data_IF_225269336551
#
_entry.id   IF_225269336551
#
_cell.length_a   1.000
_cell.length_b   1.000
_cell.length_c   1.000
_cell.angle_alpha   90.00
_cell.angle_beta   90.00
_cell.angle_gamma   90.00
#
_symmetry.space_group_name_H-M   'P 1'
#
loop_
_entity.id
_entity.type
_entity.pdbx_description
1 polymer ?
#
# COMPACT_ATOMS: atom_id res chain seq x y z
N UNK A 1 -0.41 20.76 14.30
CA UNK A 1 -0.55 20.17 14.62
C UNK A 1 -1.76 20.71 15.88
N UNK A 2 -1.31 21.44 16.32
CA UNK A 2 -2.52 22.32 17.36
C UNK A 2 -3.54 23.39 16.91
N UNK A 3 -3.21 23.77 15.75
CA UNK A 3 -4.05 24.96 14.69
C UNK A 3 -5.10 23.79 14.10
N UNK A 4 -4.77 22.81 13.54
CA UNK A 4 -5.11 22.47 12.41
C UNK A 4 -5.77 21.08 12.72
N UNK A 5 -5.07 20.27 13.93
CA UNK A 5 -5.96 18.75 14.86
C UNK A 5 -5.28 17.82 13.49
N UNK A 6 -4.67 18.08 12.70
CA UNK A 6 -4.06 16.52 11.79
C UNK A 6 -3.22 15.75 12.90
N UNK A 7 -3.79 14.80 12.53
CA UNK A 7 -3.64 12.84 12.72
C UNK A 7 -2.43 12.51 12.35
N UNK A 8 -2.33 13.15 10.83
CA UNK A 8 -0.66 12.16 10.92
C UNK A 8 0.29 13.71 9.80
N UNK A 9 1.28 13.03 9.23
CA UNK A 9 2.15 13.68 8.64
C UNK A 9 2.91 12.56 7.71
N UNK A 10 2.96 12.94 6.16
CA UNK A 10 3.49 12.53 5.11
C UNK A 10 4.54 13.28 5.04
N UNK A 11 5.45 12.22 5.18
CA UNK A 11 7.21 13.27 4.97
C UNK A 11 8.23 13.09 3.63
N UNK A 12 7.77 14.25 2.98
CA UNK A 12 8.10 13.89 1.75
C UNK A 12 9.76 13.60 1.23
N UNK A 13 10.51 13.00 0.55
CA UNK A 13 11.91 12.09 0.50
C UNK A 13 12.73 11.90 1.78
N UNK A 14 11.87 11.36 2.49
CA UNK A 14 12.29 11.40 4.20
C UNK A 14 13.92 10.73 3.91
N UNK A 15 14.25 10.12 2.82
CA UNK A 15 15.99 9.30 2.96
C UNK A 15 16.83 10.58 2.85
N UNK A 16 16.37 12.02 2.70
CA UNK A 16 17.70 12.65 1.72
C UNK A 16 17.84 13.72 3.27
N UNK A 17 16.68 12.89 4.39
CA UNK A 17 16.86 14.40 6.02
C UNK A 17 17.92 13.23 6.58
N UNK A 18 18.99 14.11 7.57
CA UNK A 18 19.51 13.61 8.41
C UNK A 18 18.56 12.54 9.76
N UNK A 19 19.10 10.98 9.79
CA UNK A 19 18.17 10.33 10.89
C UNK A 19 17.82 11.42 12.36
N UNK A 20 19.59 12.49 12.46
CA UNK A 20 18.73 12.86 14.14
C UNK A 20 17.35 13.90 14.04
N UNK A 21 17.62 14.67 12.69
CA UNK A 21 16.37 15.40 12.18
C UNK A 21 15.39 14.84 12.41
N UNK A 22 14.89 13.70 12.01
CA UNK A 22 13.56 12.56 12.26
C UNK A 22 13.76 12.07 13.60
N UNK A 23 14.42 11.96 14.39
CA UNK A 23 14.50 11.63 15.84
C UNK A 23 13.45 12.88 16.70
N UNK A 24 14.17 14.12 16.18
CA UNK A 24 13.92 15.08 17.32
C UNK A 24 12.69 15.69 16.97
N UNK A 25 12.24 15.29 15.24
CA UNK A 25 10.81 15.71 14.92
C UNK A 25 10.11 14.58 15.30
N UNK A 26 10.33 13.72 15.37
CA UNK A 26 9.37 12.41 16.04
C UNK A 26 9.31 13.20 17.68
N UNK A 27 10.00 13.34 18.30
CA UNK A 27 10.01 13.51 19.96
C UNK A 27 9.16 14.77 20.24
N UNK A 28 9.17 16.18 19.09
CA UNK A 28 8.60 17.22 19.15
C UNK A 28 7.41 16.86 18.98
N UNK A 29 6.93 16.14 18.08
CA UNK A 29 5.49 15.97 17.21
C UNK A 29 4.78 14.96 18.24
N UNK A 30 5.27 14.12 18.89
CA UNK A 30 4.92 12.94 19.92
C UNK A 30 4.45 13.59 21.25
N UNK A 31 5.30 14.44 21.54
CA UNK A 31 5.13 15.40 23.06
C UNK A 31 3.99 16.39 22.95
N UNK A 32 3.64 16.54 21.71
CA UNK A 32 2.01 17.25 21.24
C UNK A 32 1.01 16.22 21.15
N UNK A 33 1.30 15.66 20.37
CA UNK A 33 0.24 14.60 19.82
C UNK A 33 0.46 13.49 20.23
N UNK A 34 0.18 12.24 21.48
CA UNK A 34 1.20 11.17 21.36
C UNK A 34 0.81 10.07 20.04
N UNK A 35 -0.38 10.21 19.82
CA UNK A 35 -1.32 8.92 18.66
C UNK A 35 -1.16 9.27 17.17
N UNK A 36 -0.48 10.71 17.48
CA UNK A 36 0.28 11.30 15.55
C UNK A 36 0.97 10.25 15.03
N UNK A 37 0.19 9.60 13.44
CA UNK A 37 0.78 9.06 13.06
C UNK A 37 1.95 9.51 11.83
N UNK A 38 3.39 8.69 11.92
CA UNK A 38 4.54 9.86 11.23
C UNK A 38 4.69 8.51 10.04
N UNK A 39 4.48 8.88 8.44
CA UNK A 39 4.50 8.23 7.42
C UNK A 39 5.49 9.09 6.42
N UNK A 40 6.85 8.38 6.39
CA UNK A 40 8.10 8.42 5.46
C UNK A 40 7.53 8.09 3.99
N UNK A 41 7.66 9.06 2.92
CA UNK A 41 8.29 8.77 2.03
C UNK A 41 9.42 8.32 1.75
N UNK A 42 9.52 7.02 1.36
CA UNK A 42 11.04 6.53 0.90
C UNK A 42 10.90 5.12 0.07
N UNK A 43 11.23 5.24 -1.22
CA UNK A 43 10.99 4.48 -2.30
C UNK A 43 11.33 2.64 -2.44
N UNK A 44 12.76 2.69 -1.36
CA UNK A 44 13.15 1.42 -1.04
C UNK A 44 13.41 0.87 0.29
N UNK A 45 14.25 -0.62 0.61
CA UNK A 45 14.09 -1.17 1.78
C UNK A 45 14.23 -0.07 2.61
N UNK A 46 13.35 0.00 3.94
CA UNK A 46 13.04 1.48 4.74
C UNK A 46 13.33 0.89 6.53
N UNK A 47 14.49 0.03 6.53
CA UNK A 47 14.54 -0.57 7.75
C UNK A 47 15.15 0.51 8.46
N UNK A 48 16.13 1.20 8.00
CA UNK A 48 17.03 2.17 9.09
C UNK A 48 16.46 2.77 9.65
N UNK A 49 14.83 3.35 9.14
CA UNK A 49 14.23 4.49 9.71
C UNK A 49 12.71 4.17 10.54
N UNK A 50 12.77 2.26 10.53
CA UNK A 50 11.83 1.91 10.96
C UNK A 50 12.02 1.02 12.75
N UNK A 51 13.05 1.96 13.19
CA UNK A 51 13.50 1.58 14.88
C UNK A 51 12.82 1.63 15.44
N UNK A 52 11.50 2.19 15.90
CA UNK A 52 11.03 2.82 17.05
C UNK A 52 11.14 4.67 17.29
N UNK A 53 12.36 5.23 16.58
CA UNK A 53 12.17 5.83 16.90
C UNK A 53 12.33 7.33 15.89
N UNK A 54 12.06 6.83 15.14
CA UNK A 54 11.81 8.26 13.91
C UNK A 54 10.22 8.10 13.25
N UNK A 55 10.36 7.39 12.16
CA UNK A 55 8.70 6.40 11.54
C UNK A 55 7.72 5.96 12.19
N UNK A 56 6.29 5.76 12.42
CA UNK A 56 6.13 4.42 12.15
C UNK A 56 5.84 3.80 11.14
N UNK A 57 5.64 4.04 10.07
CA UNK A 57 5.90 3.65 8.86
C UNK A 57 6.43 4.22 7.75
N UNK A 58 6.39 3.40 6.73
CA UNK A 58 7.15 4.49 5.40
C UNK A 58 5.72 3.94 4.44
N UNK A 59 5.80 4.62 2.97
CA UNK A 59 4.78 4.29 1.76
C UNK A 59 5.73 2.56 1.38
N UNK A 60 4.77 2.02 1.10
CA UNK A 60 5.50 0.43 0.96
C UNK A 60 6.04 0.25 -0.91
N UNK A 61 6.71 0.75 -1.46
CA UNK A 61 7.01 1.02 -2.78
C UNK A 61 7.33 -0.43 -3.09
N UNK A 62 8.48 -1.20 -2.06
CA UNK A 62 8.69 -2.19 -2.21
C UNK A 62 8.16 -3.17 -2.55
N UNK A 63 6.72 -3.47 -1.92
CA UNK A 63 5.60 -4.26 -2.14
C UNK A 63 4.48 -3.93 -3.29
N UNK A 64 4.44 -2.97 -3.58
CA UNK A 64 3.79 -2.09 -4.82
C UNK A 64 4.63 -2.54 -6.08
N UNK A 65 5.73 -2.68 -6.04
CA UNK A 65 6.53 -3.07 -7.31
C UNK A 65 6.34 -4.62 -7.30
N UNK A 66 6.59 -5.33 -6.07
CA UNK A 66 5.67 -6.76 -6.42
C UNK A 66 4.93 -7.18 -7.26
N UNK A 67 3.98 -6.59 -6.31
CA UNK A 67 2.57 -6.78 -6.75
C UNK A 67 2.14 -6.09 -8.19
N UNK A 68 2.62 -5.27 -8.90
CA UNK A 68 2.74 -4.73 -10.13
C UNK A 68 3.68 -5.42 -11.26
N UNK A 69 4.59 -5.64 -10.70
CA UNK A 69 5.40 -7.39 -11.56
C UNK A 69 4.79 -8.35 -11.80
N UNK A 70 3.94 -8.77 -10.79
CA UNK A 70 3.29 -9.91 -10.75
C UNK A 70 1.91 -9.74 -11.65
N UNK A 71 1.40 -9.29 -11.15
CA UNK A 71 -0.62 -9.06 -11.79
C UNK A 71 -0.10 -7.99 -13.04
N UNK A 72 0.63 -7.29 -12.84
CA UNK A 72 -0.12 -6.05 -14.09
C UNK A 72 1.15 -6.40 -15.86
N UNK A 73 2.28 -6.37 -14.91
CA UNK A 73 2.92 -6.57 -16.02
C UNK A 73 4.03 -8.16 -16.42
N UNK A 74 3.29 -9.01 -15.80
CA UNK A 74 3.32 -9.98 -15.97
C UNK A 74 5.30 -10.43 -16.12
N UNK A 75 6.13 -10.09 -15.63
CA UNK A 75 7.50 -10.17 -15.26
C UNK A 75 8.15 -11.20 -14.32
N UNK A 76 6.84 -11.52 -13.90
CA UNK A 76 7.43 -13.06 -12.84
C UNK A 76 6.62 -13.99 -12.68
N UNK A 77 6.84 -15.28 -12.19
CA UNK A 77 6.55 -16.19 -11.95
C UNK A 77 5.95 -16.39 -10.53
N UNK A 78 5.03 -17.17 -10.47
CA UNK A 78 4.16 -17.35 -9.49
C UNK A 78 5.37 -17.47 -7.77
N UNK A 79 5.91 -18.77 -7.98
CA UNK A 79 7.28 -19.14 -7.04
C UNK A 79 8.30 -17.99 -6.84
N UNK A 80 8.42 -17.16 -7.62
CA UNK A 80 9.58 -16.10 -7.48
C UNK A 80 8.96 -14.83 -6.84
N UNK A 81 7.15 -14.32 -7.07
CA UNK A 81 6.76 -13.90 -6.31
C UNK A 81 6.31 -13.94 -4.69
N UNK A 82 5.88 -14.85 -4.63
CA UNK A 82 5.89 -15.45 -3.30
C UNK A 82 7.11 -15.60 -2.23
N UNK A 83 8.14 -15.88 -3.31
CA UNK A 83 9.48 -15.45 -2.45
C UNK A 83 9.86 -14.36 -1.72
N UNK A 84 9.46 -13.53 -2.91
CA UNK A 84 9.58 -11.78 -2.55
C UNK A 84 8.72 -11.73 -1.56
N UNK A 85 7.51 -11.52 -1.85
CA UNK A 85 6.86 -11.13 -0.59
C UNK A 85 6.71 -11.85 0.72
N UNK A 86 7.43 -12.90 1.05
CA UNK A 86 7.72 -13.63 2.54
C UNK A 86 8.86 -12.82 2.85
N UNK A 87 10.31 -12.51 1.69
CA UNK A 87 11.36 -11.83 2.52
C UNK A 87 11.08 -10.62 2.38
N UNK A 88 10.47 -9.38 1.95
CA UNK A 88 9.82 -8.63 2.22
C UNK A 88 8.73 -8.64 3.57
N UNK A 89 8.13 -9.65 4.07
CA UNK A 89 7.51 -9.50 5.40
C UNK A 89 8.47 -9.88 6.40
N UNK A 90 9.92 -10.31 6.19
CA UNK A 90 10.56 -10.73 7.49
C UNK A 90 11.65 -9.22 7.54
N UNK A 91 11.74 -8.53 6.86
CA UNK A 91 12.34 -7.10 6.32
C UNK A 91 12.16 -6.18 7.93
N UNK A 92 10.51 -6.55 8.27
CA UNK A 92 10.32 -5.44 9.48
C UNK A 92 9.74 -6.02 10.60
N UNK A 93 9.96 -5.90 11.91
CA UNK A 93 9.06 -6.15 12.70
C UNK A 93 7.50 -5.86 12.61
N UNK A 94 6.73 -7.10 13.12
CA UNK A 94 5.36 -7.37 13.22
C UNK A 94 4.95 -5.69 13.00
N UNK A 95 4.66 -5.34 14.41
CA UNK A 95 4.37 -3.62 14.43
C UNK A 95 4.25 -2.66 13.87
N UNK A 96 5.61 -2.87 12.81
CA UNK A 96 5.49 -1.90 11.47
C UNK A 96 4.96 -2.30 10.56
N UNK A 97 5.25 -3.60 10.48
CA UNK A 97 4.12 -4.67 9.30
C UNK A 97 2.55 -3.85 9.26
N UNK A 98 2.12 -4.02 10.47
CA UNK A 98 0.72 -3.70 10.70
C UNK A 98 0.00 -2.40 10.57
N UNK A 99 1.28 -1.28 10.63
CA UNK A 99 0.76 0.16 10.24
C UNK A 99 1.77 0.38 8.74
N UNK A 100 2.59 -0.27 7.81
CA UNK A 100 2.60 0.10 6.80
C UNK A 100 1.90 0.62 5.70
N UNK A 101 1.96 1.50 5.28
CA UNK A 101 1.18 2.55 4.13
C UNK A 101 1.10 1.91 2.80
N UNK A 102 0.46 0.77 2.36
CA UNK A 102 0.50 -0.15 1.23
C UNK A 102 -1.13 0.75 -0.21
N UNK A 103 0.27 0.92 -1.29
CA UNK A 103 -0.32 1.05 -2.01
C UNK A 103 0.27 0.80 -3.72
N UNK A 104 -0.29 0.66 -4.70
CA UNK A 104 -0.18 0.17 -6.09
C UNK A 104 0.17 1.08 -7.20
N UNK A 105 -0.17 2.64 -6.67
CA UNK A 105 -0.28 3.83 -7.51
C UNK A 105 -0.44 4.79 -6.51
N UNK A 106 0.42 6.10 -7.03
CA UNK A 106 0.39 7.53 -6.27
C UNK A 106 0.02 8.47 -7.49
N UNK A 107 0.65 9.85 -6.83
CA UNK A 107 0.45 11.29 -7.53
C UNK A 107 1.99 10.84 -8.29
N UNK A 108 2.84 10.31 -8.04
CA UNK A 108 4.55 10.32 -8.80
C UNK A 108 4.59 8.80 -9.11
N UNK A 109 3.59 8.16 -9.53
CA UNK A 109 3.63 6.50 -10.36
C UNK A 109 2.35 7.06 -11.21
N UNK A 110 2.94 6.03 -12.44
CA UNK A 110 1.81 6.03 -13.42
C UNK A 110 0.96 5.12 -12.96
N UNK A 111 -0.82 5.13 -13.23
CA UNK A 111 -2.15 4.56 -12.84
C UNK A 111 -1.49 3.22 -13.11
N UNK A 112 -2.40 2.01 -12.48
CA UNK A 112 -2.18 0.61 -12.18
C UNK A 112 -2.49 0.29 -13.72
N UNK A 113 -4.17 0.91 -14.02
CA UNK A 113 -4.72 0.44 -14.86
C UNK A 113 -4.12 0.77 -16.72
N UNK A 114 -3.49 1.92 -16.64
CA UNK A 114 -2.36 2.35 -17.93
C UNK A 114 -1.13 0.91 -17.70
N UNK A 115 -0.77 0.80 -16.94
CA UNK A 115 0.91 -0.50 -15.99
C UNK A 115 0.12 -1.53 -16.71
N UNK A 116 -1.19 -1.77 -16.23
CA UNK A 116 -1.54 -3.06 -16.87
C UNK A 116 -2.45 -2.87 -18.15
N UNK A 117 -2.01 -2.20 -19.13
CA UNK A 117 -2.41 -2.01 -20.52
C UNK A 117 -3.67 -2.25 -20.63
N UNK A 118 -4.30 -1.47 -19.73
CA UNK A 118 -6.60 -1.20 -19.71
C UNK A 118 -6.83 -2.94 -19.28
N UNK A 119 -6.14 -3.98 -18.96
CA UNK A 119 -6.42 -5.03 -18.32
C UNK A 119 -7.18 -4.56 -16.81
N UNK A 120 -7.99 -5.00 -16.58
CA UNK A 120 -8.86 -4.77 -15.70
C UNK A 120 -9.33 -5.88 -14.35
N UNK A 121 -8.90 -6.58 -15.10
CA UNK A 121 -8.96 -7.98 -14.33
C UNK A 121 -7.92 -8.76 -13.41
N UNK A 122 -6.82 -7.43 -13.90
CA UNK A 122 -5.43 -7.84 -13.70
C UNK A 122 -5.06 -6.42 -12.37
N UNK A 123 -5.97 -5.52 -12.46
CA UNK A 123 -5.95 -4.11 -11.68
C UNK A 123 -6.77 -4.94 -10.58
N UNK A 124 -8.01 -5.69 -10.09
CA UNK A 124 -8.63 -6.28 -9.57
C UNK A 124 -8.16 -6.85 -8.88
N UNK A 125 -7.15 -7.89 -9.14
CA UNK A 125 -6.54 -9.29 -8.98
C UNK A 125 -5.37 -8.59 -7.89
N UNK A 126 -4.66 -7.34 -8.68
CA UNK A 126 -3.33 -6.63 -7.77
C UNK A 126 -3.83 -6.04 -6.58
N UNK A 127 -4.95 -5.48 -6.46
CA UNK A 127 -6.11 -4.93 -5.57
C UNK A 127 -6.39 -5.61 -4.25
N UNK A 128 -7.24 -6.79 -4.95
CA UNK A 128 -7.43 -7.59 -4.03
C UNK A 128 -6.22 -8.06 -3.13
N UNK A 129 -4.93 -8.80 -3.78
CA UNK A 129 -4.26 -9.39 -2.82
C UNK A 129 -3.63 -7.95 -1.80
N UNK A 130 -3.21 -6.77 -2.52
CA UNK A 130 -3.33 -5.45 -1.70
C UNK A 130 -3.64 -5.74 -0.77
N UNK A 131 -5.10 -5.72 -0.45
CA UNK A 131 -5.71 -5.47 0.40
C UNK A 131 -6.29 -6.52 1.08
N UNK A 132 -5.44 -8.16 0.91
CA UNK A 132 -5.46 -9.05 2.27
C UNK A 132 -4.09 -9.08 2.67
N UNK A 133 -3.13 -7.97 2.37
CA UNK A 133 -1.86 -7.87 3.05
C UNK A 133 -2.07 -7.64 4.12
N UNK A 134 -1.11 -7.43 5.60
CA UNK A 134 -0.91 -6.67 6.45
C UNK A 134 -0.32 -5.19 6.51
N UNK A 135 -0.84 -4.47 7.25
CA UNK A 135 -0.51 -2.52 6.96
C UNK A 135 -1.99 -2.04 6.25
N UNK A 136 -2.46 -0.73 6.02
CA UNK A 136 -2.90 -0.21 5.67
C UNK A 136 -3.06 0.35 4.50
N UNK A 137 -4.42 -0.07 3.38
CA UNK A 137 -4.17 -0.32 2.29
C UNK A 137 -4.75 1.26 1.78
N UNK A 138 -4.05 1.74 0.85
CA UNK A 138 -4.78 3.08 0.36
C UNK A 138 -4.80 3.58 -1.34
N UNK A 139 -5.57 3.70 -1.75
CA UNK A 139 -6.35 4.21 -2.82
C UNK A 139 -6.25 5.52 -3.28
N UNK A 140 -5.37 5.80 -4.65
CA UNK A 140 -5.06 7.28 -5.21
C UNK A 140 -6.37 7.09 -5.75
N UNK A 141 -6.70 8.45 -5.71
CA UNK A 141 -8.03 8.98 -6.04
C UNK A 141 -8.31 8.86 -7.64
N UNK A 142 -9.10 8.39 -8.23
CA UNK A 142 -9.81 8.15 -9.23
C UNK A 142 -9.34 6.40 -9.57
N UNK A 143 -8.57 5.71 -8.77
CA UNK A 143 -8.35 4.15 -9.44
C UNK A 143 -9.67 3.46 -8.96
N UNK A 144 -10.62 4.30 -8.05
CA UNK A 144 -12.10 3.06 -7.94
C UNK A 144 -12.90 3.68 -9.07
N UNK A 145 -12.42 4.81 -10.18
CA UNK A 145 -13.30 4.72 -11.47
C UNK A 145 -12.11 4.08 -12.45
N UNK A 146 -11.01 3.12 -12.26
CA UNK A 146 -10.73 2.78 -13.16
C UNK A 146 -9.92 4.05 -14.36
N UNK A 147 -9.15 5.24 -13.53
CA UNK A 147 -8.46 5.97 -14.03
C UNK A 147 -7.35 5.74 -14.56
N UNK A 148 -6.86 6.61 -15.93
CA UNK A 148 -5.68 5.91 -16.66
C UNK A 148 -4.61 7.18 -16.25
N UNK A 149 -3.75 6.90 -16.33
CA UNK A 149 -2.47 8.13 -16.49
C UNK A 149 -1.20 7.68 -16.72
N UNK A 150 -0.45 8.01 -17.86
CA UNK A 150 0.87 7.76 -17.93
C UNK A 150 1.77 8.31 -16.50
N UNK A 151 3.02 8.60 -16.97
CA UNK A 151 3.95 9.06 -15.72
C UNK A 151 3.70 10.85 -15.78
N UNK A 152 4.12 10.90 -14.01
CA UNK A 152 4.02 12.62 -13.89
C UNK A 152 4.00 12.81 -15.11
N UNK A 153 3.49 14.76 -15.17
CA UNK A 153 1.78 14.54 -14.34
C UNK A 153 1.12 14.55 -14.91
N UNK A 154 0.69 13.28 -15.89
CA UNK A 154 -0.50 12.43 -16.40
C UNK A 154 -1.21 11.81 -15.74
N UNK A 155 -0.35 11.34 -14.62
CA UNK A 155 -1.13 10.34 -13.64
C UNK A 155 -1.85 11.47 -12.69
N UNK A 156 -1.73 12.38 -12.72
CA UNK A 156 -2.45 13.57 -12.03
C UNK A 156 -3.95 14.58 -12.85
N UNK A 157 -4.34 13.39 -13.67
CA UNK A 157 -5.87 13.94 -14.30
C UNK A 157 -6.98 14.13 -13.75
N UNK A 158 -7.92 15.09 -13.66
CA UNK A 158 -8.95 15.58 -13.07
C UNK A 158 -9.86 14.14 -12.39
N UNK A 159 -10.50 14.45 -11.93
CA UNK A 159 -11.36 13.25 -11.10
C UNK A 159 -12.41 13.57 -12.09
N UNK A 160 -12.89 12.26 -12.62
CA UNK A 160 -13.95 11.61 -13.56
C UNK A 160 -15.45 11.93 -12.86
N UNK A 161 -15.76 12.46 -12.04
CA UNK A 161 -17.08 12.24 -11.24
C UNK A 161 -18.23 11.91 -12.24
N UNK A 162 -18.15 12.43 -13.22
CA UNK A 162 -19.29 11.81 -14.10
C UNK A 162 -19.54 9.73 -14.20
N UNK A 163 -18.71 9.94 -14.04
CA UNK A 163 -17.83 8.15 -14.03
C UNK A 163 -18.68 7.57 -12.47
N UNK A 164 -18.85 8.34 -11.53
CA UNK A 164 -19.67 7.62 -10.05
C UNK A 164 -21.02 7.31 -10.59
N UNK A 165 -21.58 6.48 -10.65
CA UNK A 165 -22.67 5.65 -10.61
C UNK A 165 -22.82 4.21 -9.65
N UNK A 166 -24.25 4.11 -9.98
CA UNK A 166 -24.25 2.48 -9.07
C UNK A 166 -23.71 1.26 -10.24
N UNK A 167 -24.06 1.73 -11.33
CA UNK A 167 -23.52 0.83 -12.23
C UNK A 167 -22.16 0.63 -12.49
N UNK A 168 -21.16 1.50 -11.86
CA UNK A 168 -20.03 1.66 -12.28
C UNK A 168 -19.36 -0.01 -11.25
N UNK A 169 -18.73 -0.65 -12.33
CA UNK A 169 -18.24 -2.36 -12.13
C UNK A 169 -17.07 -2.15 -11.07
N UNK A 170 -15.92 -1.20 -11.35
CA UNK A 170 -15.08 -0.76 -10.29
C UNK A 170 -15.05 -0.05 -8.94
N UNK A 171 -16.03 0.90 -8.90
CA UNK A 171 -16.60 1.36 -7.54
C UNK A 171 -16.94 0.13 -6.84
N UNK A 172 -17.87 -0.63 -7.48
CA UNK A 172 -18.60 -1.34 -6.76
C UNK A 172 -17.60 -2.61 -6.67
N UNK A 173 -16.80 -3.16 -7.17
CA UNK A 173 -16.00 -3.79 -6.88
C UNK A 173 -14.99 -3.47 -5.62
N UNK A 174 -14.62 -1.93 -5.40
CA UNK A 174 -14.23 -1.66 -4.54
C UNK A 174 -14.51 -1.03 -2.77
N UNK A 175 -15.69 -1.12 -3.46
CA UNK A 175 -16.78 -1.51 -2.49
C UNK A 175 -17.08 -2.44 -1.21
N UNK A 176 -17.05 -3.92 -2.20
CA UNK A 176 -17.14 -5.25 -1.78
C UNK A 176 -15.71 -5.01 -1.28
N UNK A 177 -14.09 -4.78 -1.91
CA UNK A 177 -12.86 -5.38 -1.18
C UNK A 177 -13.05 -4.49 0.07
N UNK A 178 -13.68 -3.21 0.10
CA UNK A 178 -13.22 -2.42 1.35
C UNK A 178 -14.13 -3.02 2.69
N UNK A 179 -15.08 -3.49 2.06
CA UNK A 179 -16.23 -4.30 3.00
C UNK A 179 -15.70 -5.57 3.72
N UNK A 180 -14.95 -6.33 2.83
CA UNK A 180 -14.33 -7.77 3.10
C UNK A 180 -13.29 -7.10 4.11
N UNK A 181 -12.61 -6.26 3.48
CA UNK A 181 -10.71 -6.09 4.29
C UNK A 181 -11.88 -5.77 5.80
N UNK A 182 -12.93 -4.82 6.34
CA UNK A 182 -13.39 -4.39 7.44
C UNK A 182 -13.89 -5.85 7.94
N UNK A 183 -14.36 -6.77 7.23
CA UNK A 183 -14.52 -7.60 8.42
C UNK A 183 -13.52 -8.81 8.72
N UNK A 184 -12.38 -9.00 7.43
CA UNK A 184 -11.45 -9.86 8.09
C UNK A 184 -9.87 -9.09 8.71
N UNK A 185 -10.45 -7.47 8.95
CA UNK A 185 -9.12 -7.31 9.73
C UNK A 185 -8.74 -7.52 10.72
N UNK A 186 -9.12 -8.13 11.86
CA UNK A 186 -8.86 -8.75 13.22
C UNK A 186 -7.94 -10.05 12.99
N UNK A 187 -9.05 -11.09 11.71
CA UNK A 187 -7.34 -12.22 11.05
C UNK A 187 -6.35 -11.58 10.32
N UNK A 188 -6.44 -10.41 9.73
CA UNK A 188 -5.18 -10.22 9.18
C UNK A 188 -4.23 -9.12 10.03
N UNK A 189 -4.65 -8.80 10.78
CA UNK A 189 -4.03 -8.11 12.30
C UNK A 189 -3.83 -8.92 12.91
N UNK A 190 -3.94 -10.15 13.23
CA UNK A 190 -3.18 -11.12 14.51
C UNK A 190 -2.84 -12.20 13.87
N UNK A 191 -3.66 -12.88 12.45
CA UNK A 191 -3.50 -13.98 12.28
C UNK A 191 -2.19 -14.44 11.65
N UNK A 192 -1.73 -15.24 11.38
CA UNK A 192 -0.59 -15.97 10.49
C UNK A 192 -0.77 -16.01 8.94
N UNK A 193 0.01 -15.30 7.92
CA UNK A 193 0.06 -15.27 6.69
C UNK A 193 0.55 -16.57 5.93
N UNK A 194 -0.28 -16.87 4.94
CA UNK A 194 0.20 -18.23 4.19
C UNK A 194 0.25 -17.25 2.67
N UNK A 195 1.30 -17.81 1.81
CA UNK A 195 1.01 -18.00 0.46
C UNK A 195 1.29 -19.13 -0.48
N UNK A 196 0.53 -19.66 -1.24
CA UNK A 196 0.81 -20.68 -2.01
C UNK A 196 0.46 -20.93 -3.30
N UNK A 197 1.17 -21.25 -4.42
CA UNK A 197 0.68 -21.53 -5.51
C UNK A 197 -0.19 -22.67 -5.64
N UNK A 198 -1.48 -22.69 -5.86
CA UNK A 198 -2.35 -23.60 -6.49
C UNK A 198 -2.57 -24.32 -7.54
N UNK A 199 -2.04 -23.33 -8.55
CA UNK A 199 -2.31 -23.17 -10.07
C UNK A 199 -1.03 -22.65 -10.56
N UNK A 200 -0.88 -22.40 -11.81
CA UNK A 200 0.20 -22.00 -12.73
C UNK A 200 -0.59 -21.22 -12.36
N UNK A 201 0.35 -19.55 -12.42
CA UNK A 201 0.06 -18.15 -12.28
C UNK A 201 -1.14 -17.81 -11.27
N UNK A 202 -1.30 -18.82 -10.51
CA UNK A 202 -2.99 -18.34 -8.91
C UNK A 202 -1.77 -18.79 -8.16
N UNK A 203 -2.03 -17.58 -7.19
CA UNK A 203 -1.61 -17.50 -5.71
C UNK A 203 -2.58 -17.65 -4.76
N UNK A 204 -2.69 -17.83 -3.59
CA UNK A 204 -3.72 -18.52 -3.13
C UNK A 204 -3.17 -17.68 -1.31
N UNK A 205 -3.58 -16.46 -0.78
CA UNK A 205 -3.80 -15.74 0.57
C UNK A 205 -4.06 -16.31 1.39
N UNK A 206 -4.08 -17.23 2.00
CA UNK A 206 -4.41 -18.23 3.65
C UNK A 206 -3.84 -17.32 4.70
N UNK A 207 -5.01 -16.85 5.66
CA UNK A 207 -4.97 -16.97 6.87
C UNK A 207 -5.67 -17.68 8.10
N UNK A 208 -4.51 -17.67 9.39
CA UNK A 208 -4.92 -18.88 10.18
C UNK A 208 -5.15 -18.09 11.18
N UNK A 209 -6.09 -17.73 11.59
CA UNK A 209 -5.89 -17.33 13.66
C UNK A 209 -6.45 -18.30 14.33
N UNK A 210 -5.12 -18.02 15.42
CA UNK A 210 -5.36 -18.79 17.10
C UNK A 210 -6.58 -18.40 17.27
#
# INVERSE_FOLDING_TARGET
IEEFEIDAWRLDVANEIDHQFWRDFRKAVLAKKPDLYILGEIWHSSQPWLNGDEFHAVMNYPLSESIKDYFLRGHKETQRFIWEINSQSMYYRQQISEVMFNLLDSHDTERILTTAKGDLQSVKSALAFLYLQRGTPCIYYGTELALIGGPDPDCRRVMPWERVSADNDMLNFMKDLIQLRKEVAGMIQHGKVSLKEVEPDVVAVEWQHE
#
